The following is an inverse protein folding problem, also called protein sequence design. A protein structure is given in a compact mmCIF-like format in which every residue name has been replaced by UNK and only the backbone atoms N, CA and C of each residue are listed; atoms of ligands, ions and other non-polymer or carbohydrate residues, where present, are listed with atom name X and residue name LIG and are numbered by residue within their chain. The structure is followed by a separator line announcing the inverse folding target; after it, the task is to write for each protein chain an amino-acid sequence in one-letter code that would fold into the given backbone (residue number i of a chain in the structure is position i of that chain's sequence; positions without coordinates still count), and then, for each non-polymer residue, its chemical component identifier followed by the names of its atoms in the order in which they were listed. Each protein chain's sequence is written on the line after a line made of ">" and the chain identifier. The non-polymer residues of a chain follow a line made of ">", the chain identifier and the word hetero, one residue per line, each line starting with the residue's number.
data_IF_543457846013
#
_entry.id   IF_543457846013
#
_cell.length_a   1.000
_cell.length_b   1.000
_cell.length_c   1.000
_cell.angle_alpha   90.00
_cell.angle_beta   90.00
_cell.angle_gamma   90.00
#
_symmetry.space_group_name_H-M   'P 1'
#
loop_
_entity.id
_entity.type
_entity.pdbx_description
1 polymer ?
#
# COMPACT_ATOMS: atom_id res chain seq x y z
N UNK A 1 -10.30 -14.89 -1.68
CA UNK A 1 -9.47 -14.02 -3.11
C UNK A 1 -8.46 -15.28 -3.48
N UNK A 2 -8.32 -15.54 -4.55
CA UNK A 2 -7.38 -16.48 -5.32
C UNK A 2 -6.43 -15.89 -5.97
N UNK A 3 -5.08 -15.15 -5.12
CA UNK A 3 -4.41 -14.69 -5.71
C UNK A 3 -3.25 -15.77 -6.29
N UNK A 4 -2.68 -15.19 -7.34
CA UNK A 4 -1.51 -15.74 -8.33
C UNK A 4 -0.07 -16.21 -7.44
N UNK A 5 0.56 -17.19 -7.18
CA UNK A 5 1.83 -17.66 -6.54
C UNK A 5 2.69 -17.30 -7.66
N UNK A 6 4.05 -16.97 -7.14
CA UNK A 6 4.94 -16.54 -7.98
C UNK A 6 5.57 -18.12 -8.38
N UNK A 7 6.23 -18.65 -9.48
CA UNK A 7 6.98 -19.72 -9.47
C UNK A 7 8.77 -19.22 -9.92
N UNK A 8 9.66 -19.50 -8.82
CA UNK A 8 11.04 -19.10 -8.84
C UNK A 8 11.72 -19.51 -10.47
N UNK A 9 11.37 -21.15 -10.80
CA UNK A 9 12.06 -21.49 -12.03
C UNK A 9 11.17 -21.13 -13.09
N UNK A 10 10.21 -20.42 -13.31
CA UNK A 10 9.37 -20.14 -14.49
C UNK A 10 9.26 -18.28 -14.21
N UNK A 11 9.99 -18.18 -15.02
CA UNK A 11 10.30 -16.42 -15.03
C UNK A 11 8.62 -15.88 -15.50
N UNK A 12 8.00 -16.23 -15.97
CA UNK A 12 6.68 -15.69 -16.87
C UNK A 12 5.87 -16.46 -15.83
N UNK A 13 6.16 -17.63 -14.89
CA UNK A 13 5.17 -18.64 -14.20
C UNK A 13 4.26 -18.19 -13.30
N UNK A 14 3.26 -18.19 -13.58
CA UNK A 14 2.15 -18.29 -12.35
C UNK A 14 1.35 -19.39 -12.06
N UNK A 15 1.03 -19.58 -11.06
CA UNK A 15 0.53 -20.72 -9.94
C UNK A 15 -0.63 -20.09 -10.08
N UNK A 16 -1.44 -20.94 -10.34
CA UNK A 16 -3.20 -20.45 -10.41
C UNK A 16 -4.19 -21.94 -9.91
N UNK A 17 -4.88 -21.61 -9.13
CA UNK A 17 -5.80 -22.62 -8.87
C UNK A 17 -6.23 -23.53 -10.25
N UNK A 18 -6.73 -24.82 -10.72
CA UNK A 18 -7.02 -25.16 -11.90
C UNK A 18 -9.13 -25.02 -11.65
N UNK A 19 -9.34 -25.25 -10.29
CA UNK A 19 -10.53 -25.08 -9.95
C UNK A 19 -10.43 -24.39 -8.79
N UNK A 20 -10.99 -22.82 -8.74
CA UNK A 20 -11.21 -22.06 -7.57
C UNK A 20 -11.94 -22.13 -6.44
N UNK A 21 -13.36 -22.65 -6.92
CA UNK A 21 -14.38 -22.71 -6.09
C UNK A 21 -14.29 -24.36 -5.38
N UNK A 22 -13.30 -24.97 -5.93
CA UNK A 22 -12.69 -26.39 -5.42
C UNK A 22 -11.50 -26.24 -4.03
N UNK A 23 -11.62 -26.16 -2.44
CA UNK A 23 -10.36 -26.07 -1.96
C UNK A 23 -9.05 -27.16 -1.90
N UNK A 24 -9.74 -27.99 -2.17
CA UNK A 24 -8.39 -29.24 -2.89
C UNK A 24 -8.10 -29.37 -4.35
N UNK A 25 -8.73 -28.43 -5.14
CA UNK A 25 -7.98 -28.19 -6.49
C UNK A 25 -6.54 -28.22 -6.28
N UNK A 26 -5.70 -29.15 -7.31
CA UNK A 26 -4.74 -28.16 -7.76
C UNK A 26 -3.97 -27.04 -8.19
N UNK A 27 -2.84 -26.61 -8.59
CA UNK A 27 -2.99 -25.57 -8.52
C UNK A 27 -1.55 -25.67 -9.69
N UNK A 28 -1.65 -25.11 -10.41
CA UNK A 28 -0.44 -25.64 -11.95
C UNK A 28 -0.16 -24.03 -12.76
N UNK A 29 1.25 -23.77 -12.69
CA UNK A 29 1.56 -22.98 -13.75
C UNK A 29 1.18 -22.73 -15.09
N UNK A 30 0.71 -21.66 -15.53
CA UNK A 30 0.30 -21.90 -16.84
C UNK A 30 1.02 -22.13 -18.21
N UNK A 31 2.40 -21.80 -18.00
CA UNK A 31 3.81 -21.84 -18.28
C UNK A 31 4.73 -23.00 -18.67
N UNK A 32 4.72 -23.50 -17.54
CA UNK A 32 5.40 -25.54 -17.50
C UNK A 32 4.52 -26.29 -16.32
N UNK A 33 4.49 -27.96 -16.72
CA UNK A 33 4.21 -28.70 -15.93
C UNK A 33 4.57 -28.91 -14.57
N UNK A 34 4.61 -27.68 -13.92
CA UNK A 34 5.05 -27.50 -12.40
C UNK A 34 2.87 -27.84 -11.63
N UNK A 35 3.06 -28.17 -11.42
CA UNK A 35 1.82 -28.37 -10.19
C UNK A 35 2.56 -28.54 -8.60
N UNK A 36 1.13 -27.82 -7.95
CA UNK A 36 1.23 -27.54 -6.40
C UNK A 36 0.03 -28.00 -5.65
N UNK A 37 0.04 -28.76 -4.29
CA UNK A 37 -0.88 -29.38 -3.84
C UNK A 37 -0.98 -28.42 -2.20
N UNK A 38 -1.58 -28.25 -2.20
CA UNK A 38 -1.99 -27.66 -0.25
C UNK A 38 -2.11 -26.42 0.21
N UNK A 39 -1.72 -25.57 -1.20
CA UNK A 39 -1.95 -23.74 -1.24
C UNK A 39 -2.57 -23.51 -0.73
N UNK A 40 -4.08 -24.09 0.15
CA UNK A 40 -4.85 -23.62 1.06
C UNK A 40 -4.24 -23.49 2.39
N UNK A 41 -3.22 -24.60 2.59
CA UNK A 41 -2.49 -24.83 4.21
C UNK A 41 -1.27 -24.11 4.14
N UNK A 42 -0.74 -23.66 3.18
CA UNK A 42 0.22 -22.46 3.04
C UNK A 42 -0.36 -21.67 3.15
N UNK A 43 -1.43 -20.62 2.47
CA UNK A 43 -2.31 -19.30 2.69
C UNK A 43 -2.82 -19.20 3.99
N UNK A 44 -3.28 -20.18 4.58
CA UNK A 44 -3.82 -20.39 5.97
C UNK A 44 -2.56 -20.20 6.85
N UNK A 45 -1.54 -21.22 6.83
CA UNK A 45 -0.27 -20.76 7.95
C UNK A 45 0.46 -19.39 7.85
N UNK A 46 0.42 -18.79 6.35
CA UNK A 46 1.03 -17.40 6.36
C UNK A 46 0.12 -16.32 6.72
N UNK A 47 -0.88 -16.58 6.66
CA UNK A 47 -2.01 -15.62 7.20
C UNK A 47 -1.72 -15.33 8.93
N UNK A 48 -2.10 -16.88 9.54
CA UNK A 48 -1.66 -16.85 10.94
C UNK A 48 0.13 -15.85 11.14
N UNK A 49 0.62 -16.40 10.54
CA UNK A 49 1.77 -15.40 10.89
C UNK A 49 1.91 -14.12 10.45
N UNK A 50 1.28 -13.42 9.55
CA UNK A 50 1.04 -12.01 9.33
C UNK A 50 -0.16 -11.48 10.80
N UNK A 51 -1.32 -12.35 11.05
CA UNK A 51 -1.64 -11.88 12.00
C UNK A 51 -1.13 -11.98 13.30
N UNK A 52 -0.12 -12.58 14.00
CA UNK A 52 0.76 -12.29 15.10
C UNK A 52 1.47 -11.05 14.77
N UNK A 53 2.04 -10.63 13.88
CA UNK A 53 2.77 -9.45 13.73
C UNK A 53 2.29 -8.26 14.08
N UNK A 54 2.22 -7.42 15.57
CA UNK A 54 1.86 -6.98 16.08
C UNK A 54 2.10 -5.45 15.11
N UNK A 55 1.07 -4.38 14.91
CA UNK A 55 0.56 -3.92 14.08
C UNK A 55 1.57 -2.33 13.98
N UNK A 56 2.62 -2.49 14.83
CA UNK A 56 3.38 -1.33 15.69
C UNK A 56 4.74 -1.92 15.32
N UNK A 57 4.85 -3.20 15.06
CA UNK A 57 6.10 -4.37 14.88
C UNK A 57 6.31 -3.97 12.73
N UNK A 58 7.42 -3.11 12.77
CA UNK A 58 7.63 -2.50 11.91
C UNK A 58 8.50 -3.42 10.86
N UNK A 59 9.73 -3.93 12.28
CA UNK A 59 10.82 -5.51 11.40
C UNK A 59 9.96 -6.17 11.16
N UNK A 60 9.44 -6.70 11.92
CA UNK A 60 8.49 -8.18 11.82
C UNK A 60 7.73 -7.75 10.08
N UNK A 61 6.46 -6.35 10.20
CA UNK A 61 6.67 -6.75 8.27
C UNK A 61 7.42 -6.68 7.63
N UNK A 62 9.04 -6.07 7.67
CA UNK A 62 9.53 -5.63 6.55
C UNK A 62 10.08 -7.10 6.44
N UNK A 63 10.68 -7.91 7.19
CA UNK A 63 10.53 -9.37 7.23
C UNK A 63 9.72 -10.73 7.13
N UNK A 64 8.47 -10.07 7.11
CA UNK A 64 7.75 -10.87 6.58
C UNK A 64 7.79 -10.22 4.64
N UNK A 65 7.69 -9.35 4.47
CA UNK A 65 7.55 -8.95 3.17
C UNK A 65 9.05 -9.48 2.31
N UNK A 66 10.28 -9.90 3.13
CA UNK A 66 11.02 -10.10 2.19
C UNK A 66 11.23 -11.70 2.14
N UNK A 67 11.02 -12.52 3.05
CA UNK A 67 10.34 -13.75 3.38
C UNK A 67 9.05 -14.69 2.09
N UNK A 68 8.81 -13.69 1.87
CA UNK A 68 7.15 -13.87 1.06
C UNK A 68 7.06 -13.26 -0.11
N UNK A 69 7.87 -12.29 -0.40
CA UNK A 69 7.87 -11.58 -2.11
C UNK A 69 8.15 -12.75 -3.13
N UNK A 70 9.51 -13.73 -2.76
CA UNK A 70 9.63 -14.54 -3.67
C UNK A 70 8.50 -15.77 -3.86
N UNK A 71 7.54 -15.93 -2.94
CA UNK A 71 6.83 -16.72 -3.02
C UNK A 71 5.50 -16.49 -3.59
N UNK A 72 4.69 -14.96 -3.67
CA UNK A 72 3.53 -14.20 -3.66
C UNK A 72 4.16 -12.80 -4.15
N UNK A 73 4.20 -12.97 -5.42
CA UNK A 73 3.97 -11.66 -5.91
C UNK A 73 3.43 -10.16 -5.14
N UNK A 74 4.23 -8.78 -5.56
CA UNK A 74 4.13 -7.66 -5.27
C UNK A 74 2.67 -7.53 -4.71
N UNK A 75 2.03 -7.38 -5.71
CA UNK A 75 0.34 -7.50 -5.51
C UNK A 75 -0.46 -8.51 -5.01
N UNK A 76 -0.26 -9.32 -4.54
CA UNK A 76 -0.70 -10.14 -3.60
C UNK A 76 -0.65 -10.29 -2.56
N UNK A 77 -2.76 -10.43 -1.58
CA UNK A 77 -3.19 -9.46 -0.60
C UNK A 77 -1.82 -9.30 0.30
N UNK A 78 -1.45 -10.67 0.89
CA UNK A 78 -0.68 -10.90 2.01
C UNK A 78 0.95 -9.97 2.23
N UNK A 79 1.17 -9.47 0.60
CA UNK A 79 2.41 -8.72 0.61
C UNK A 79 1.96 -7.26 0.15
N UNK A 80 0.84 -7.00 -0.26
CA UNK A 80 0.25 -5.67 -0.67
C UNK A 80 -0.23 -5.12 1.17
N UNK A 81 -0.80 -6.36 1.78
CA UNK A 81 -1.36 -5.60 2.93
C UNK A 81 -0.29 -5.12 3.89
N UNK A 82 0.88 -5.78 3.96
CA UNK A 82 2.01 -5.26 4.77
C UNK A 82 2.38 -4.20 4.51
N UNK A 83 2.74 -4.03 3.20
CA UNK A 83 2.72 -2.57 2.74
C UNK A 83 2.06 -1.72 2.84
N UNK A 84 0.84 -2.08 2.76
CA UNK A 84 -0.08 -0.89 3.09
C UNK A 84 -0.01 -0.11 4.70
N UNK A 85 0.01 -1.33 5.50
CA UNK A 85 0.37 -1.31 7.00
C UNK A 85 1.83 -0.06 7.25
N UNK A 86 3.08 -0.76 6.61
CA UNK A 86 4.05 -0.01 6.79
C UNK A 86 4.11 1.10 6.15
N UNK A 87 3.31 1.76 5.31
CA UNK A 87 3.18 2.33 4.25
C UNK A 87 2.31 3.85 5.06
N UNK A 88 1.76 3.64 5.76
CA UNK A 88 0.39 4.42 6.89
C UNK A 88 1.76 4.50 8.35
N UNK A 89 2.14 3.58 8.50
CA UNK A 89 2.98 3.63 10.10
C UNK A 89 4.36 4.57 9.52
N UNK A 90 4.89 4.47 8.59
CA UNK A 90 6.26 5.33 8.27
C UNK A 90 5.82 6.55 9.11
N UNK A 91 6.92 7.02 9.92
CA UNK A 91 6.78 8.87 10.04
C UNK A 91 5.51 8.82 11.31
N UNK A 92 4.89 7.76 11.78
CA UNK A 92 3.21 8.45 12.59
C UNK A 92 3.94 7.88 14.25
N UNK A 93 4.52 6.98 13.93
CA UNK A 93 4.73 6.40 15.75
C UNK A 93 6.03 6.71 15.67
N UNK A 94 6.12 6.53 17.31
CA UNK A 94 7.17 7.37 18.45
C UNK A 94 8.72 6.85 17.95
N UNK A 95 9.13 6.21 17.56
CA UNK A 95 10.01 4.78 17.19
C UNK A 95 10.86 5.81 16.45
N UNK A 96 10.28 6.06 14.99
CA UNK A 96 10.46 6.58 13.77
C UNK A 96 11.21 8.21 14.23
N UNK A 97 10.28 8.71 15.31
CA UNK A 97 10.74 10.14 15.50
C UNK A 97 11.99 10.38 16.43
N UNK A 98 12.24 9.29 17.23
CA UNK A 98 13.20 9.33 18.29
C UNK A 98 14.77 8.53 17.50
N UNK A 99 14.15 7.85 16.46
CA UNK A 99 15.75 7.29 15.96
C UNK A 99 16.68 8.29 14.61
N UNK A 100 15.45 8.80 14.31
CA UNK A 100 15.89 9.92 12.84
C UNK A 100 15.56 9.34 12.22
N UNK A 101 15.16 7.60 11.39
CA UNK A 101 15.07 6.70 10.55
C UNK A 101 14.36 7.04 9.64
N UNK A 102 13.72 8.50 9.13
CA UNK A 102 13.22 9.12 8.28
C UNK A 102 14.08 9.30 6.99
N UNK A 103 14.86 9.10 6.83
CA UNK A 103 16.39 8.79 5.76
C UNK A 103 14.88 9.07 4.54
N UNK A 104 15.88 9.79 3.29
CA UNK A 104 15.36 9.63 2.52
C UNK A 104 14.87 8.35 1.68
N UNK A 105 15.97 7.42 2.02
CA UNK A 105 15.59 6.20 1.05
C UNK A 105 14.26 5.41 1.80
N UNK A 106 14.30 5.41 3.19
CA UNK A 106 12.83 4.86 4.02
C UNK A 106 11.76 5.63 3.50
N UNK A 107 11.27 7.42 2.86
CA UNK A 107 10.51 7.89 2.35
C UNK A 107 10.50 7.51 0.78
N UNK A 108 11.65 6.90 0.23
CA UNK A 108 10.95 6.69 -1.52
C UNK A 108 10.68 5.33 -0.77
N UNK A 109 10.76 4.09 -0.32
CA UNK A 109 10.17 3.25 0.09
C UNK A 109 9.15 2.99 0.27
N UNK A 110 8.63 4.28 1.24
CA UNK A 110 6.63 4.54 1.38
C UNK A 110 5.92 5.38 0.49
N UNK A 111 7.09 5.85 -0.46
CA UNK A 111 6.00 6.29 -1.54
C UNK A 111 6.02 5.29 -2.75
N UNK A 112 6.37 4.05 -3.11
CA UNK A 112 6.66 2.67 -3.68
C UNK A 112 5.80 1.80 -3.36
N UNK A 113 5.32 1.83 -1.80
CA UNK A 113 4.50 1.28 -1.20
C UNK A 113 2.89 2.03 -1.60
N UNK A 114 2.76 3.35 -1.18
CA UNK A 114 2.15 4.51 -1.94
C UNK A 114 1.41 3.86 -2.90
N UNK A 115 2.43 3.87 -3.60
CA UNK A 115 1.89 4.12 -5.35
C UNK A 115 1.18 2.52 -5.50
N UNK A 116 1.66 1.77 -5.18
CA UNK A 116 1.41 0.29 -5.50
C UNK A 116 -0.06 -0.46 -4.73
N UNK A 117 -0.20 0.50 -3.18
CA UNK A 117 -1.44 0.02 -2.99
C UNK A 117 -2.51 1.30 -3.90
N UNK A 118 -2.15 2.39 -3.95
CA UNK A 118 -2.79 3.03 -5.01
C UNK A 118 -3.70 2.31 -6.09
N UNK A 119 -2.29 2.17 -6.98
CA UNK A 119 -2.56 1.22 -8.52
C UNK A 119 -3.37 0.05 -8.12
N UNK A 120 -3.55 -0.87 -6.99
CA UNK A 120 -4.26 -1.95 -6.88
C UNK A 120 -5.50 -1.59 -6.07
N UNK A 121 -5.80 -0.65 -5.33
CA UNK A 121 -7.14 -0.32 -4.80
C UNK A 121 -7.84 0.13 -6.17
N UNK A 122 -7.05 1.16 -7.09
CA UNK A 122 -8.07 1.10 -8.32
C UNK A 122 -7.94 0.11 -9.30
N UNK A 123 -7.73 -0.63 -9.05
CA UNK A 123 -8.51 -2.39 -9.57
C UNK A 123 -9.55 -2.73 -9.44
N UNK A 124 -9.51 -3.05 -7.96
CA UNK A 124 -10.24 -3.60 -6.73
C UNK A 124 -11.60 -2.80 -6.88
N UNK A 125 -11.71 -1.59 -6.67
CA UNK A 125 -12.26 -0.80 -5.77
C UNK A 125 -12.78 0.05 -7.68
N UNK A 126 -14.58 0.12 -7.96
CA UNK A 126 -14.81 0.74 -8.12
C UNK A 126 -15.58 2.51 -8.21
N UNK A 127 -15.08 3.34 -8.96
CA UNK A 127 -15.77 4.72 -9.10
C UNK A 127 -15.40 5.44 -7.35
N UNK A 128 -16.00 5.96 -6.27
CA UNK A 128 -15.58 6.71 -5.18
C UNK A 128 -15.99 5.84 -4.36
N UNK A 129 -14.58 5.24 -3.80
CA UNK A 129 -14.13 4.52 -2.57
C UNK A 129 -13.35 5.17 -1.33
N UNK A 130 -13.42 5.26 -0.27
CA UNK A 130 -12.81 5.25 0.96
C UNK A 130 -11.56 4.63 1.34
N UNK A 131 -11.10 3.48 0.23
CA UNK A 131 -10.04 3.21 0.26
C UNK A 131 -9.23 3.85 -0.48
N UNK A 132 -9.50 4.10 -1.76
CA UNK A 132 -8.74 5.18 -2.81
C UNK A 132 -8.72 6.22 -2.17
N UNK A 133 -9.87 6.98 -1.86
CA UNK A 133 -9.91 8.37 -0.68
C UNK A 133 -8.22 8.21 0.42
N UNK A 134 -8.40 7.04 1.25
CA UNK A 134 -7.22 6.83 2.42
C UNK A 134 -6.03 7.33 1.74
N UNK A 135 -5.86 5.70 0.35
CA UNK A 135 -4.36 5.79 -0.22
C UNK A 135 -4.07 6.97 -1.10
N UNK A 136 -4.94 7.58 -1.71
CA UNK A 136 -4.51 8.88 -2.25
C UNK A 136 -3.88 10.41 -1.27
N UNK A 137 -4.39 10.40 0.14
CA UNK A 137 -3.97 10.67 0.65
C UNK A 137 -2.70 10.61 1.94
N UNK A 138 -2.17 9.33 1.88
CA UNK A 138 -0.99 8.73 2.07
C UNK A 138 -0.17 8.55 1.42
N UNK A 139 -0.51 8.43 -0.29
CA UNK A 139 0.84 9.17 -1.08
C UNK A 139 1.08 10.59 -1.21
N UNK A 140 -0.23 11.14 -0.94
CA UNK A 140 0.17 12.98 -1.01
C UNK A 140 1.27 13.15 0.17
N UNK A 141 1.01 13.07 1.33
CA UNK A 141 1.64 12.94 2.79
C UNK A 141 3.07 12.19 2.39
N UNK A 142 2.92 11.40 1.92
CA UNK A 142 4.53 10.41 1.60
C UNK A 142 5.42 11.37 0.82
N UNK A 143 4.56 11.79 -0.36
CA UNK A 143 5.18 13.21 -1.38
C UNK A 143 6.06 14.12 -0.59
N UNK A 144 4.82 14.73 0.31
CA UNK A 144 5.11 16.14 0.74
C UNK A 144 6.62 16.07 1.63
N UNK A 145 6.40 14.86 2.29
CA UNK A 145 7.43 14.88 3.10
C UNK A 145 8.96 14.41 2.57
N UNK A 146 8.93 13.21 1.71
CA UNK A 146 9.72 13.10 0.95
C UNK A 146 10.61 14.51 0.12
N UNK A 147 9.80 15.88 -0.31
CA UNK A 147 10.08 16.77 -1.35
C UNK A 147 10.99 17.36 -0.21
N UNK A 148 10.55 17.73 1.01
CA UNK A 148 11.36 18.14 2.61
C UNK A 148 12.47 17.46 2.72
N UNK A 149 12.53 16.45 3.21
CA UNK A 149 13.96 15.61 3.36
C UNK A 149 14.91 15.37 2.44
N UNK A 150 14.53 15.29 0.73
CA UNK A 150 15.40 14.92 0.07
C UNK A 150 15.84 16.08 -0.48
N UNK A 151 15.04 16.97 -0.80
CA UNK A 151 15.02 17.88 -1.20
C UNK A 151 14.71 18.15 -2.84
N UNK A 152 14.40 16.96 -3.19
CA UNK A 152 13.98 16.79 -4.31
C UNK A 152 12.34 17.38 -4.61
N UNK A 153 12.75 18.27 -6.21
CA UNK A 153 11.46 18.38 -6.73
C UNK A 153 10.44 17.49 -7.10
N UNK A 154 9.50 17.40 -6.32
CA UNK A 154 8.58 16.46 -6.34
C UNK A 154 7.22 17.68 -7.00
N UNK A 155 6.67 17.00 -7.87
CA UNK A 155 5.61 18.05 -9.07
C UNK A 155 4.52 18.38 -8.38
N UNK A 156 3.88 19.62 -7.61
CA UNK A 156 3.16 20.11 -7.09
C UNK A 156 1.41 19.87 -7.20
N UNK A 157 1.38 19.71 -8.82
CA UNK A 157 0.35 18.95 -9.04
C UNK A 157 -0.19 17.58 -9.08
N UNK A 158 1.01 17.09 -8.35
CA UNK A 158 0.66 15.53 -8.47
C UNK A 158 0.15 15.57 -7.20
N UNK A 159 0.69 16.13 -6.02
CA UNK A 159 0.34 16.14 -4.58
C UNK A 159 -1.17 16.79 -4.91
N UNK A 160 -1.59 17.95 -5.60
CA UNK A 160 -2.66 18.67 -5.44
C UNK A 160 -3.84 17.41 -5.64
N UNK A 161 -3.68 16.96 -6.68
CA UNK A 161 -4.70 16.15 -7.56
C UNK A 161 -4.84 14.58 -6.74
N UNK A 162 -4.14 14.83 -6.11
CA UNK A 162 -4.03 13.21 -4.52
C UNK A 162 -4.69 13.62 -3.78
N UNK A 163 -4.77 14.84 -3.34
CA UNK A 163 -5.51 15.40 -2.28
C UNK A 163 -6.83 15.71 -2.84
N UNK A 164 -7.12 16.32 -3.94
CA UNK A 164 -8.44 16.52 -4.34
C UNK A 164 -9.55 15.49 -4.91
N UNK A 165 -8.56 14.13 -5.06
CA UNK A 165 -9.37 12.78 -5.02
C UNK A 165 -9.47 12.49 -3.41
N UNK A 166 -8.33 12.46 -2.81
CA UNK A 166 -9.06 12.08 -1.17
C UNK A 166 -10.05 12.98 -0.91
N UNK A 167 -9.91 14.15 -0.86
CA UNK A 167 -11.09 14.99 -0.26
C UNK A 167 -12.40 14.76 -0.95
N UNK A 168 -12.70 14.66 -1.98
CA UNK A 168 -13.96 14.01 -2.59
C UNK A 168 -14.39 12.74 -2.31
N UNK A 169 -13.54 11.94 -2.31
CA UNK A 169 -13.47 10.64 -1.63
C UNK A 169 -14.03 10.29 -0.60
N UNK A 170 -13.10 11.19 0.61
CA UNK A 170 -13.33 11.14 1.78
C UNK A 170 -14.42 12.03 3.03
N UNK A 171 -15.55 12.87 1.45
CA UNK A 171 -16.15 14.03 1.76
C UNK A 171 -17.43 12.70 2.06
N UNK A 172 -17.75 11.43 1.64
CA UNK A 172 -18.99 11.12 1.62
C UNK A 172 -18.96 10.23 3.16
N UNK A 173 -18.03 10.20 3.93
CA UNK A 173 -18.19 9.73 5.04
C UNK A 173 -18.51 9.99 6.23
N UNK A 174 -19.09 9.56 7.44
CA UNK A 174 -20.15 10.03 8.51
C UNK A 174 -19.19 11.08 8.99
N UNK A 175 -19.65 12.36 9.62
CA UNK A 175 -18.72 13.26 10.62
C UNK A 175 -18.39 12.18 11.37
N UNK A 176 -18.80 11.36 12.38
CA UNK A 176 -17.78 10.99 13.65
C UNK A 176 -16.97 9.88 13.10
N UNK A 177 -16.74 9.75 11.90
CA UNK A 177 -15.32 8.06 11.82
C UNK A 177 -14.38 8.80 11.49
N UNK A 178 -13.59 8.35 10.89
CA UNK A 178 -12.22 8.29 11.36
C UNK A 178 -11.81 9.01 10.09
N UNK A 179 -12.30 8.27 9.27
CA UNK A 179 -12.21 8.46 7.44
C UNK A 179 -12.71 10.08 6.82
N UNK A 180 -13.77 10.33 7.61
CA UNK A 180 -14.07 12.01 7.54
C UNK A 180 -13.20 12.78 8.23
N UNK A 181 -12.51 12.77 9.28
CA UNK A 181 -11.30 14.00 9.89
C UNK A 181 -10.38 13.29 8.57
N UNK A 182 -9.24 12.38 8.08
CA UNK A 182 -8.54 12.29 7.18
C UNK A 182 -9.13 13.12 5.84
N UNK A 183 -10.43 13.23 5.52
CA UNK A 183 -10.67 14.31 4.83
C UNK A 183 -10.57 15.67 4.61
N UNK A 184 -10.81 16.30 5.76
CA UNK A 184 -10.41 17.09 6.70
C UNK A 184 -9.17 17.55 6.59
N UNK A 185 -8.91 16.53 7.00
CA UNK A 185 -7.28 17.16 6.81
C UNK A 185 -6.57 17.29 5.51
N UNK A 186 -7.22 16.45 4.61
CA UNK A 186 -6.82 16.98 3.27
C UNK A 186 -7.21 17.66 2.73
N UNK A 187 -8.20 18.31 3.14
CA UNK A 187 -9.07 19.58 2.86
C UNK A 187 -7.83 20.33 2.75
N UNK A 188 -7.49 20.26 4.60
CA UNK A 188 -6.14 21.59 4.81
C UNK A 188 -5.09 21.99 4.11
N UNK A 189 -4.55 20.45 3.74
CA UNK A 189 -3.35 20.36 3.56
C UNK A 189 -3.35 21.06 1.87
N UNK A 190 -4.61 20.54 0.89
CA UNK A 190 -4.91 21.17 0.04
C UNK A 190 -5.12 22.60 -0.18
N UNK A 191 -5.34 23.73 1.18
CA UNK A 191 -5.74 24.93 1.10
C UNK A 191 -4.40 25.75 1.54
N UNK A 192 -3.29 24.58 2.11
CA UNK A 192 -1.86 25.12 2.00
C UNK A 192 -1.24 25.05 0.95
N UNK A 193 -1.43 24.33 0.12
CA UNK A 193 -0.34 23.87 -0.86
C UNK A 193 -0.96 25.38 -2.05
N UNK A 194 -2.39 25.82 -2.42
CA UNK A 194 -3.20 26.75 -2.70
C UNK A 194 -2.20 28.16 -2.69
N UNK A 195 -2.30 28.23 -1.36
CA UNK A 195 -1.65 29.65 -0.51
C UNK A 195 -0.58 29.78 -0.98
N UNK A 196 0.42 28.64 -0.76
CA UNK A 196 1.93 28.38 -1.53
C UNK A 196 2.11 28.34 -2.62
N UNK A 197 1.08 28.32 -3.50
CA UNK A 197 1.96 28.62 -5.07
C UNK A 197 1.36 29.82 -5.57
N UNK A 198 0.20 30.53 -4.74
CA UNK A 198 0.00 32.07 -5.45
C UNK A 198 0.92 33.07 -4.62
N UNK A 199 1.75 32.60 -3.53
CA UNK A 199 2.57 33.64 -2.57
C UNK A 199 3.99 33.93 -3.57
N UNK A 200 4.63 32.49 -4.07
CA UNK A 200 5.28 32.73 -5.12
C UNK A 200 5.38 32.91 -6.52
N UNK A 201 4.09 33.76 -6.90
CA UNK A 201 3.54 33.94 -8.09
C UNK A 201 3.93 36.18 -8.00
N UNK A 202 4.37 36.28 -6.91
CA UNK A 202 4.29 37.74 -6.21
C UNK A 202 6.25 37.83 -5.96
#
# INVERSE_FOLDING_TARGET
>A
MYDPLLLQNCKEGLILSESPLDLNSAWSCRHCSFVLNGVPLLERNVRMEMESIPKTDFRGLELFIEKYSDTFGSSHSFILKAKQLLSVAYGRYAGFKENNTMDAETLEKKVEYCRLVLKTERIIESGISTRIGMACYELAMALKLLSEVSQKSIPKHEIKNLLEEAVQSLSYEPLSSHYRKLGIQAEMELIELRSNLLSKTR
#
